data_IF_204498836939
#
_entry.id   IF_204498836939
#
_cell.length_a   1.000
_cell.length_b   1.000
_cell.length_c   1.000
_cell.angle_alpha   90.00
_cell.angle_beta   90.00
_cell.angle_gamma   90.00
#
_symmetry.space_group_name_H-M   'P 1'
#
loop_
_entity.id
_entity.type
_entity.pdbx_description
1 polymer ?
#
# COMPACT_ATOMS: atom_id res chain seq x y z
N UNK A 1 -9.54 -11.86 -9.42
CA UNK A 1 -8.61 -11.10 -10.28
C UNK A 1 -7.65 -10.74 -8.95
N UNK A 2 -6.43 -11.09 -8.92
CA UNK A 2 -5.67 -10.11 -8.11
C UNK A 2 -5.46 -8.70 -8.17
N UNK A 3 -5.88 -8.22 -6.90
CA UNK A 3 -5.55 -6.84 -6.59
C UNK A 3 -4.72 -6.64 -5.90
N UNK A 4 -3.97 -7.31 -5.22
CA UNK A 4 -2.54 -7.17 -4.39
C UNK A 4 -1.29 -7.89 -4.63
N UNK A 5 -0.19 -7.44 -4.45
CA UNK A 5 1.14 -7.76 -4.70
C UNK A 5 1.52 -8.40 -2.79
N UNK A 6 1.40 -9.29 -2.68
CA UNK A 6 1.48 -9.89 -1.44
C UNK A 6 2.98 -10.71 -0.96
N UNK A 7 3.59 -10.59 0.23
CA UNK A 7 4.70 -11.24 0.31
C UNK A 7 4.59 -11.52 1.90
N UNK A 8 5.12 -12.49 2.47
CA UNK A 8 5.12 -13.05 3.83
C UNK A 8 6.43 -12.74 4.43
N UNK A 9 6.35 -12.20 5.25
CA UNK A 9 7.85 -11.43 6.10
C UNK A 9 7.85 -12.39 7.09
N UNK A 10 9.09 -12.90 7.28
CA UNK A 10 9.71 -13.43 8.89
C UNK A 10 10.40 -12.47 9.51
N UNK A 11 9.38 -11.46 9.73
CA UNK A 11 10.06 -10.26 10.36
C UNK A 11 9.25 -10.29 12.13
N UNK A 12 9.04 -9.77 12.98
CA UNK A 12 8.14 -9.37 13.67
C UNK A 12 7.33 -8.20 13.14
N UNK A 13 5.95 -8.40 13.40
CA UNK A 13 4.95 -7.40 13.07
C UNK A 13 5.48 -5.80 12.76
N UNK A 14 6.04 -5.14 14.32
CA UNK A 14 6.35 -4.22 14.11
C UNK A 14 7.43 -3.58 13.10
N UNK A 15 8.53 -4.48 13.41
CA UNK A 15 9.77 -4.66 12.23
C UNK A 15 9.23 -4.65 10.89
N UNK A 16 8.45 -5.24 10.67
CA UNK A 16 7.57 -5.30 9.18
C UNK A 16 7.06 -3.92 8.73
N UNK A 17 6.28 -3.30 9.78
CA UNK A 17 6.04 -2.36 9.39
C UNK A 17 6.76 -1.18 8.93
N UNK A 18 7.88 -1.02 10.47
CA UNK A 18 9.07 0.24 9.87
C UNK A 18 9.97 -0.08 8.40
N UNK A 19 10.34 -1.66 8.38
CA UNK A 19 10.65 -1.83 7.08
C UNK A 19 10.06 -1.47 5.76
N UNK A 20 8.74 -1.52 5.80
CA UNK A 20 7.57 -1.68 4.92
C UNK A 20 7.87 0.16 3.84
N UNK A 21 8.05 0.63 5.84
CA UNK A 21 7.96 2.02 5.07
C UNK A 21 9.35 2.95 4.44
N UNK A 22 10.41 1.98 5.00
CA UNK A 22 11.71 2.48 4.37
C UNK A 22 11.74 1.84 3.29
N UNK A 23 11.23 0.88 2.83
CA UNK A 23 10.96 0.19 1.22
C UNK A 23 10.11 1.32 0.88
N UNK A 24 9.54 1.27 1.06
CA UNK A 24 8.83 2.51 0.27
C UNK A 24 9.02 4.04 -0.21
N UNK A 25 9.64 4.77 0.68
CA UNK A 25 10.38 5.90 1.50
C UNK A 25 11.75 5.25 -0.04
N UNK A 26 12.34 4.46 0.18
CA UNK A 26 13.15 4.58 -1.32
C UNK A 26 12.59 4.42 -2.63
N UNK A 27 11.44 4.12 -2.59
CA UNK A 27 10.64 4.33 -4.40
C UNK A 27 10.13 5.59 -4.45
N UNK A 28 10.32 6.43 -3.68
CA UNK A 28 9.72 7.91 -3.64
C UNK A 28 8.39 8.14 -3.27
N UNK A 29 7.80 7.04 -2.30
CA UNK A 29 6.61 7.21 -2.05
C UNK A 29 7.10 7.62 -0.21
N UNK A 30 6.10 8.81 -0.25
CA UNK A 30 5.57 8.84 1.64
C UNK A 30 4.13 8.93 1.62
N UNK A 31 4.59 8.37 3.23
CA UNK A 31 3.35 7.55 4.12
C UNK A 31 2.66 8.93 4.44
N UNK A 32 1.54 9.41 3.83
CA UNK A 32 0.50 10.19 4.52
C UNK A 32 -0.62 9.60 5.35
N UNK A 33 -0.99 8.83 5.71
CA UNK A 33 -1.66 8.03 6.65
C UNK A 33 -1.18 6.73 7.05
N UNK A 34 -1.65 6.20 8.24
CA UNK A 34 -1.30 5.17 8.73
C UNK A 34 -2.38 5.09 10.06
N UNK A 35 -3.56 4.12 9.69
CA UNK A 35 -4.16 3.47 10.37
C UNK A 35 -4.05 2.35 11.23
N UNK A 36 -4.32 2.49 11.98
CA UNK A 36 -4.02 1.09 12.86
C UNK A 36 -5.49 -0.05 13.24
N UNK A 37 -5.62 -0.51 12.27
CA UNK A 37 -6.98 -1.15 12.16
C UNK A 37 -7.72 -1.87 13.64
N UNK A 38 -6.09 -2.45 14.23
CA UNK A 38 -6.68 -3.63 15.57
C UNK A 38 -7.35 -2.16 16.32
N UNK A 39 -6.48 -1.30 16.43
CA UNK A 39 -6.63 -0.57 17.82
C UNK A 39 -8.05 0.14 17.23
N UNK A 40 -8.55 0.83 16.39
CA UNK A 40 -9.57 1.39 15.77
C UNK A 40 -10.65 0.53 16.09
N UNK A 41 -11.13 -1.17 15.64
CA UNK A 41 -11.97 -1.84 16.02
C UNK A 41 -12.09 -2.20 17.58
N UNK A 42 -11.26 -2.43 18.20
CA UNK A 42 -11.11 -2.20 19.20
C UNK A 42 -12.06 -1.25 19.88
N UNK A 43 -11.67 -0.02 19.88
CA UNK A 43 -11.97 1.46 20.25
C UNK A 43 -13.16 1.55 20.22
N UNK A 44 -13.92 1.16 18.43
CA UNK A 44 -15.10 1.84 17.90
C UNK A 44 -16.62 0.53 18.47
N UNK A 45 -15.37 -0.77 18.73
CA UNK A 45 -16.68 -2.06 18.52
C UNK A 45 -16.26 -2.80 19.81
N UNK A 46 -14.91 -2.30 21.04
CA UNK A 46 -14.32 -3.59 21.61
C UNK A 46 -14.48 -4.74 20.84
N UNK A 47 -14.06 -4.83 19.43
CA UNK A 47 -13.96 -6.39 18.48
C UNK A 47 -12.05 -6.44 18.79
N UNK A 48 -11.26 -7.73 19.02
CA UNK A 48 -10.22 -7.93 19.14
C UNK A 48 -10.02 -8.76 17.87
N UNK A 49 -8.75 -8.70 17.33
CA UNK A 49 -8.21 -9.36 16.13
C UNK A 49 -6.80 -9.35 15.85
N UNK A 50 -6.26 -9.27 14.61
CA UNK A 50 -4.82 -9.59 15.08
C UNK A 50 -4.29 -8.12 14.42
N UNK A 51 -2.78 -7.78 14.44
CA UNK A 51 -2.71 -6.48 13.70
C UNK A 51 -2.54 -6.56 12.46
N UNK A 52 -2.73 -5.07 12.08
CA UNK A 52 -3.37 -4.61 10.83
C UNK A 52 -3.33 -3.17 10.54
N UNK A 53 -2.30 -3.14 9.75
CA UNK A 53 -2.20 -1.12 9.46
C UNK A 53 -2.50 -1.03 8.17
N UNK A 54 -2.86 -0.38 7.89
CA UNK A 54 -3.27 0.63 6.38
C UNK A 54 -2.32 1.94 6.25
N UNK A 55 -1.10 1.76 5.45
CA UNK A 55 -0.38 2.69 5.09
C UNK A 55 -0.65 3.35 3.68
N UNK A 56 -1.33 4.45 3.74
CA UNK A 56 -1.63 5.17 2.65
C UNK A 56 -0.16 5.99 2.02
N UNK A 57 0.24 5.61 0.89
CA UNK A 57 1.56 5.85 0.43
C UNK A 57 1.17 6.55 -0.85
N UNK A 58 2.02 7.94 -0.89
CA UNK A 58 1.81 9.10 -2.13
C UNK A 58 3.27 9.22 -2.38
N UNK A 59 3.10 8.52 -4.16
CA UNK A 59 4.60 9.44 -4.70
C UNK A 59 3.92 10.95 -4.90
N UNK A 60 4.64 11.67 -5.25
CA UNK A 60 4.24 12.89 -5.16
C UNK A 60 3.94 13.36 -6.41
N UNK A 61 5.33 12.88 -7.41
CA UNK A 61 5.20 13.43 -9.08
C UNK A 61 4.53 12.69 -9.76
N UNK A 62 4.40 11.13 -9.64
CA UNK A 62 3.02 10.14 -9.81
C UNK A 62 1.81 10.56 -9.61
N UNK A 63 1.06 11.28 -8.33
CA UNK A 63 0.07 11.90 -8.01
C UNK A 63 0.08 13.15 -8.97
N UNK A 64 1.11 14.07 -8.97
CA UNK A 64 0.70 15.35 -9.82
C UNK A 64 -0.01 14.84 -11.09
N UNK A 65 1.00 14.09 -11.67
CA UNK A 65 0.83 13.83 -12.79
C UNK A 65 -0.85 13.19 -13.49
N UNK A 66 -1.38 12.21 -12.64
CA UNK A 66 -2.47 11.85 -12.51
C UNK A 66 -3.43 12.42 -11.89
N UNK A 67 -3.36 13.60 -11.03
CA UNK A 67 -4.17 14.28 -11.07
C UNK A 67 -4.60 15.32 -12.31
N UNK A 68 -3.39 15.55 -12.95
CA UNK A 68 -3.69 16.29 -13.70
C UNK A 68 -3.95 15.65 -15.35
N UNK A 69 -4.11 14.72 -15.83
CA UNK A 69 -4.70 13.56 -16.13
C UNK A 69 -6.26 13.21 -16.28
N UNK A 70 -6.51 13.16 -14.95
CA UNK A 70 -7.75 13.02 -14.14
C UNK A 70 -8.41 13.59 -12.85
N UNK A 71 -8.83 14.58 -12.91
CA UNK A 71 -9.18 14.88 -11.80
C UNK A 71 -9.77 14.08 -10.60
N UNK A 72 -10.90 13.29 -11.11
CA UNK A 72 -11.44 12.21 -9.93
C UNK A 72 -10.63 11.62 -9.36
N UNK A 73 -8.89 11.04 -10.11
CA UNK A 73 -8.68 10.46 -9.92
C UNK A 73 -8.19 10.36 -7.97
N UNK A 74 -8.12 11.16 -7.45
CA UNK A 74 -8.24 11.48 -5.96
C UNK A 74 -9.18 10.35 -4.78
N UNK A 75 -10.22 9.33 -5.69
CA UNK A 75 -11.36 8.59 -5.44
C UNK A 75 -10.43 7.33 -5.52
N UNK A 76 -9.37 6.99 -6.29
CA UNK A 76 -8.38 6.15 -5.99
C UNK A 76 -7.08 6.07 -5.23
N UNK A 77 -7.16 7.28 -4.62
CA UNK A 77 -5.50 7.71 -3.90
C UNK A 77 -5.82 7.87 -2.59
N UNK A 78 -4.72 7.53 -1.94
CA UNK A 78 -3.41 7.11 -1.84
C UNK A 78 -3.84 5.47 -2.16
N UNK A 79 -2.42 5.22 -3.04
CA UNK A 79 -1.82 4.17 -3.26
C UNK A 79 -2.12 2.75 -1.07
N UNK A 80 -2.46 2.13 -1.01
CA UNK A 80 -2.48 1.73 0.31
C UNK A 80 -1.35 0.17 0.05
N UNK A 81 -1.07 0.59 1.16
CA UNK A 81 -0.01 -0.95 1.66
C UNK A 81 -0.36 -1.27 2.44
N UNK A 82 -0.33 -2.57 2.85
CA UNK A 82 -1.31 -2.87 4.26
C UNK A 82 0.24 -3.98 4.88
N UNK A 83 0.17 -4.13 5.92
CA UNK A 83 0.73 -5.09 7.41
C UNK A 83 -0.01 -5.83 8.20
N UNK A 84 0.07 -6.98 7.74
CA UNK A 84 -0.73 -7.67 8.63
C UNK A 84 -0.30 -9.48 9.34
N UNK A 85 -1.00 -9.83 10.28
CA UNK A 85 -0.73 -10.85 10.87
C UNK A 85 -1.93 -11.94 11.01
N UNK A 86 -1.88 -12.64 10.15
CA UNK A 86 -3.05 -13.75 10.45
C UNK A 86 -2.24 -15.11 10.28
N UNK A 87 -2.49 -15.64 11.59
CA UNK A 87 -2.02 -17.38 11.91
C UNK A 87 -0.93 -17.10 12.44
N UNK A 88 -0.24 -16.15 13.17
CA UNK A 88 0.97 -16.17 13.03
C UNK A 88 2.05 -15.60 12.75
N UNK A 89 1.74 -15.53 11.06
CA UNK A 89 2.36 -14.82 9.75
C UNK A 89 2.28 -13.39 9.51
N UNK A 90 3.68 -12.80 9.65
CA UNK A 90 2.67 -11.88 9.02
C UNK A 90 3.40 -11.60 7.57
N UNK A 91 2.52 -10.53 6.78
CA UNK A 91 2.53 -10.28 5.54
C UNK A 91 2.70 -9.24 4.89
N UNK A 92 3.29 -8.36 3.79
CA UNK A 92 3.18 -7.52 3.46
C UNK A 92 2.24 -7.39 2.04
N UNK A 93 1.08 -6.56 1.97
CA UNK A 93 0.82 -6.20 0.30
C UNK A 93 0.49 -4.96 -0.04
N UNK A 94 1.10 -4.75 -1.35
CA UNK A 94 0.40 -3.35 -1.54
C UNK A 94 -0.75 -3.42 -3.05
N UNK A 95 -1.63 -2.63 -3.05
CA UNK A 95 -2.69 -2.21 -3.96
C UNK A 95 -1.46 -2.50 -5.62
N UNK A 96 -2.40 -3.61 -6.54
CA UNK A 96 -1.80 -3.45 -8.13
C UNK A 96 -2.54 -2.11 -8.59
N UNK A 97 -1.99 -1.00 -8.51
CA UNK A 97 -2.48 0.29 -8.95
C UNK A 97 -3.02 -0.23 -11.11
N UNK A 98 -3.01 -0.80 -11.44
CA UNK A 98 -2.87 -1.17 -13.06
C UNK A 98 -4.24 -2.11 -12.58
N UNK A 99 -4.82 -2.33 -11.71
CA UNK A 99 -5.90 -3.31 -11.47
C UNK A 99 -7.31 -2.23 -11.35
N UNK A 100 -6.93 -1.41 -9.34
CA UNK A 100 -7.20 -0.57 -8.89
C UNK A 100 -8.20 0.43 -9.93
N UNK A 101 -6.59 0.93 -10.91
CA UNK A 101 -7.21 1.92 -11.87
C UNK A 101 -7.85 1.55 -13.56
N UNK A 102 -8.12 0.59 -13.48
CA UNK A 102 -8.50 -0.29 -15.16
C UNK A 102 -10.24 0.38 -14.78
N UNK A 103 -10.67 0.71 -13.89
CA UNK A 103 -12.41 1.44 -13.98
C UNK A 103 -11.91 2.57 -14.78
N UNK A 104 -10.83 3.84 -14.72
CA UNK A 104 -9.97 4.74 -15.78
C UNK A 104 -10.37 4.51 -16.75
N UNK A 105 -11.00 4.50 -18.03
CA UNK A 105 -10.67 4.73 -18.81
C UNK A 105 -10.00 5.93 -19.39
N UNK A 106 -8.62 5.99 -19.09
CA UNK A 106 -7.67 7.03 -19.40
C UNK A 106 -6.45 6.42 -19.54
N UNK A 107 -5.20 6.59 -21.05
CA UNK A 107 -4.58 5.85 -21.37
C UNK A 107 -3.36 6.71 -20.44
N UNK A 108 -3.29 7.84 -20.21
CA UNK A 108 -1.91 8.25 -18.96
C UNK A 108 -2.32 8.07 -17.80
N UNK A 109 -3.52 7.41 -17.09
CA UNK A 109 -3.58 7.16 -16.25
C UNK A 109 -3.29 5.67 -16.21
N UNK A 110 -3.78 4.52 -16.85
CA UNK A 110 -2.90 3.56 -17.35
C UNK A 110 -1.78 3.29 -17.32
N UNK A 111 -0.43 4.31 -17.87
CA UNK A 111 0.70 4.38 -18.11
C UNK A 111 1.19 4.99 -16.62
N UNK A 112 0.82 6.13 -15.79
CA UNK A 112 1.15 5.83 -14.59
C UNK A 112 0.45 4.90 -13.53
N UNK A 113 0.24 4.00 -13.67
CA UNK A 113 -0.66 3.24 -13.02
C UNK A 113 0.39 2.11 -13.27
N UNK A 114 0.90 1.62 -14.49
CA UNK A 114 1.95 0.70 -14.62
C UNK A 114 3.47 0.98 -13.91
N UNK A 115 3.61 2.41 -13.91
CA UNK A 115 4.66 2.76 -13.36
C UNK A 115 4.81 2.77 -11.77
N UNK A 116 4.20 3.23 -10.95
CA UNK A 116 3.47 3.54 -9.63
C UNK A 116 3.54 1.68 -9.32
N UNK A 117 2.98 0.65 -10.32
CA UNK A 117 3.16 -0.68 -9.73
C UNK A 117 4.39 -1.19 -9.72
N UNK A 118 4.76 -1.31 -10.44
CA UNK A 118 6.42 -1.54 -11.02
C UNK A 118 7.19 -1.17 -9.69
N UNK A 119 7.25 0.54 -8.92
CA UNK A 119 7.35 0.86 -7.52
C UNK A 119 7.40 0.14 -6.44
N UNK A 120 6.08 0.10 -6.71
CA UNK A 120 5.51 -1.14 -5.12
C UNK A 120 5.92 -2.29 -5.25
N UNK A 121 5.85 -2.63 -6.47
CA UNK A 121 6.43 -4.28 -6.17
C UNK A 121 7.78 -4.59 -5.69
N UNK A 122 8.53 -2.99 -6.16
CA UNK A 122 9.93 -3.65 -5.76
C UNK A 122 10.17 -3.00 -4.47
N UNK A 123 9.55 -2.25 -4.02
CA UNK A 123 9.51 -1.52 -2.58
C UNK A 123 8.97 -3.02 -1.89
N UNK A 124 7.68 -3.86 -1.83
CA UNK A 124 7.60 -5.22 -1.18
C UNK A 124 8.05 -5.77 -1.40
N UNK A 125 9.29 -6.29 -2.80
CA UNK A 125 10.04 -7.22 -2.51
C UNK A 125 11.61 -6.66 -1.79
N UNK A 126 11.67 -5.10 -1.65
CA UNK A 126 12.99 -5.49 -0.72
C UNK A 126 12.76 -5.30 0.67
N UNK A 127 11.66 -5.35 1.41
CA UNK A 127 11.26 -5.37 2.91
C UNK A 127 11.69 -6.80 3.22
N UNK A 128 12.94 -7.12 4.11
CA UNK A 128 13.62 -7.48 4.51
C UNK A 128 13.38 -8.77 5.25
N UNK A 129 13.44 -10.15 4.87
CA UNK A 129 13.35 -11.07 6.10
C UNK A 129 14.29 -11.47 7.12
N UNK A 130 15.29 -10.63 6.94
CA UNK A 130 15.80 -10.93 8.64
C UNK A 130 15.63 -9.89 9.63
#
# INVERSE_FOLDING_TARGET
>A
MRYGYTKQIALPFADAVQKTKEALAKEGFGILTEIDVKATLKKKLNANGDNYVILGACNPALSYRALQAEKEIGLLLPCNVIVYEDRGSVFVSAILPTVAMHVVDNGRIAAIGQEAESKLRKAVDSVSNE
#
